data_IF_136235044650
#
_entry.id   IF_136235044650
#
_cell.length_a   1.000
_cell.length_b   1.000
_cell.length_c   1.000
_cell.angle_alpha   90.00
_cell.angle_beta   90.00
_cell.angle_gamma   90.00
#
_symmetry.space_group_name_H-M   'P 1'
#
loop_
_entity.id
_entity.type
_entity.pdbx_description
1 polymer ?
#
# COMPACT_ATOMS: atom_id res chain seq x y z
N UNK A 1 -7.02 -12.49 49.01
CA UNK A 1 -7.81 -11.60 48.04
C UNK A 1 -9.11 -11.13 48.01
N UNK A 2 -8.98 -10.01 49.07
CA UNK A 2 -10.66 -8.92 48.56
C UNK A 2 -10.87 -8.22 47.87
N UNK A 3 -11.78 -7.92 47.94
CA UNK A 3 -12.40 -6.95 47.51
C UNK A 3 -11.24 -5.30 47.45
N UNK A 4 -10.98 -4.83 46.03
CA UNK A 4 -10.27 -3.41 46.44
C UNK A 4 -8.41 -4.19 46.38
N UNK A 5 -8.23 -5.09 46.54
CA UNK A 5 -6.76 -5.45 46.31
C UNK A 5 -6.32 -5.39 44.66
N UNK A 6 -4.77 -5.23 44.47
CA UNK A 6 -4.79 -5.18 43.25
C UNK A 6 -3.72 -6.18 43.57
N UNK A 7 -3.72 -7.37 42.05
CA UNK A 7 -2.84 -8.52 42.36
C UNK A 7 -2.35 -8.99 41.25
N UNK A 8 -1.15 -9.66 40.93
CA UNK A 8 -0.33 -10.42 39.88
C UNK A 8 -1.46 -11.70 39.61
N UNK A 9 -1.75 -12.10 37.95
CA UNK A 9 -2.32 -13.10 38.48
C UNK A 9 -1.34 -13.59 36.66
N UNK A 10 -0.75 -15.28 37.27
CA UNK A 10 -0.32 -15.66 36.18
C UNK A 10 -1.21 -16.68 35.08
N UNK A 11 -0.71 -16.53 33.85
CA UNK A 11 -1.22 -17.58 32.86
C UNK A 11 -2.62 -17.84 32.14
N UNK A 12 -2.50 -16.10 31.92
CA UNK A 12 -3.70 -15.71 31.27
C UNK A 12 -3.41 -15.36 30.14
N UNK A 13 -4.05 -16.52 28.94
CA UNK A 13 -3.77 -16.15 27.74
C UNK A 13 -4.26 -15.35 26.46
N UNK A 14 -5.50 -14.75 26.92
CA UNK A 14 -6.64 -14.68 25.79
C UNK A 14 -6.69 -12.82 26.68
N UNK A 15 -6.15 -12.71 27.66
CA UNK A 15 -6.52 -11.64 28.42
C UNK A 15 -5.80 -10.11 27.70
N UNK A 16 -6.04 -8.92 27.74
CA UNK A 16 -5.76 -7.69 27.53
C UNK A 16 -5.51 -7.14 28.47
N UNK A 17 -4.90 -5.68 28.33
CA UNK A 17 -5.15 -4.30 28.97
C UNK A 17 -6.61 -3.73 28.61
N UNK A 18 -7.78 -3.50 30.12
CA UNK A 18 -8.53 -3.10 29.77
C UNK A 18 -9.88 -4.14 30.45
N UNK A 19 -9.55 -5.39 30.02
CA UNK A 19 -10.37 -6.51 30.16
C UNK A 19 -10.78 -7.03 31.32
N UNK A 20 -12.48 -7.10 31.41
CA UNK A 20 -12.59 -7.20 32.49
C UNK A 20 -12.64 -9.01 32.96
N UNK A 21 -12.37 -9.24 34.19
CA UNK A 21 -12.42 -10.50 34.49
C UNK A 21 -13.33 -10.96 35.58
N UNK A 22 -14.45 -11.94 35.43
CA UNK A 22 -15.49 -12.21 36.11
C UNK A 22 -15.62 -13.94 36.74
N UNK A 23 -16.66 -14.00 37.21
CA UNK A 23 -17.00 -15.37 37.47
C UNK A 23 -18.04 -15.98 36.36
N UNK A 24 -18.09 -16.93 36.08
CA UNK A 24 -18.91 -17.58 34.88
C UNK A 24 -20.46 -17.61 34.88
N UNK A 25 -20.68 -17.73 36.22
CA UNK A 25 -21.89 -17.67 36.82
C UNK A 25 -22.47 -16.01 36.83
N UNK A 26 -22.04 -14.72 37.34
CA UNK A 26 -22.31 -13.72 37.29
C UNK A 26 -21.63 -12.70 36.31
N UNK A 27 -21.58 -12.38 35.11
CA UNK A 27 -20.56 -12.05 34.10
C UNK A 27 -21.05 -10.38 34.33
N UNK A 28 -20.32 -9.36 35.23
CA UNK A 28 -20.16 -8.17 35.12
C UNK A 28 -19.26 -7.96 34.10
N UNK A 29 -19.24 -6.42 33.29
CA UNK A 29 -18.58 -5.91 32.29
C UNK A 29 -18.38 -4.51 33.10
N UNK A 30 -16.89 -4.07 33.07
CA UNK A 30 -16.43 -3.49 33.67
C UNK A 30 -16.91 -2.40 32.47
N UNK A 31 -16.89 -0.74 32.68
CA UNK A 31 -16.33 0.08 31.94
C UNK A 31 -15.00 0.30 31.32
N UNK A 32 -15.24 -0.05 29.48
CA UNK A 32 -13.61 -0.18 29.24
C UNK A 32 -12.69 1.48 28.71
N UNK A 33 -11.48 0.57 29.02
CA UNK A 33 -10.68 2.03 29.45
C UNK A 33 -10.53 2.97 27.68
N UNK A 34 -10.52 3.95 27.56
CA UNK A 34 -10.19 4.64 26.32
C UNK A 34 -9.36 4.82 26.10
N UNK A 35 -8.45 4.02 25.53
CA UNK A 35 -6.79 4.55 24.94
C UNK A 35 -7.19 5.61 23.79
N UNK A 36 -5.93 6.71 23.96
CA UNK A 36 -6.34 7.79 23.07
C UNK A 36 -5.56 7.13 21.40
N UNK A 37 -6.13 8.00 20.63
CA UNK A 37 -5.28 7.33 19.37
C UNK A 37 -3.95 7.49 18.88
N UNK A 38 -3.31 6.78 18.31
CA UNK A 38 -1.96 7.08 18.10
C UNK A 38 -1.47 8.06 17.33
N UNK A 39 -0.04 8.69 17.12
CA UNK A 39 0.41 9.93 17.00
C UNK A 39 1.34 10.01 15.92
N UNK A 40 2.02 9.16 16.08
CA UNK A 40 3.41 8.94 15.04
C UNK A 40 3.53 7.60 14.93
N UNK A 41 3.95 7.48 13.46
CA UNK A 41 4.31 6.35 12.93
C UNK A 41 6.21 6.74 12.77
N UNK A 42 6.39 4.99 12.57
CA UNK A 42 7.36 4.82 11.96
C UNK A 42 7.79 3.38 11.48
N UNK A 43 8.76 3.02 10.64
CA UNK A 43 8.92 2.12 9.76
C UNK A 43 9.85 1.26 10.47
N UNK A 44 9.70 0.03 10.68
CA UNK A 44 10.69 -0.61 11.69
C UNK A 44 10.82 -2.11 11.18
N UNK A 45 12.13 -2.31 10.75
CA UNK A 45 12.75 -3.52 10.14
C UNK A 45 13.51 -4.37 11.03
N UNK A 46 13.34 -6.06 11.07
CA UNK A 46 14.09 -6.54 11.49
C UNK A 46 15.48 -6.46 10.80
N UNK A 47 16.88 -6.30 11.96
CA UNK A 47 18.06 -5.85 11.24
C UNK A 47 18.55 -7.66 10.63
N UNK A 48 18.11 -8.40 10.69
CA UNK A 48 18.64 -9.81 10.06
C UNK A 48 17.57 -10.57 9.59
N UNK A 49 17.36 -11.62 8.62
CA UNK A 49 16.21 -12.19 7.41
C UNK A 49 15.67 -13.28 9.08
N UNK A 50 16.61 -13.73 9.28
CA UNK A 50 16.37 -14.69 10.37
C UNK A 50 15.14 -14.50 11.10
N UNK A 51 15.23 -13.18 11.63
CA UNK A 51 14.34 -12.78 13.17
C UNK A 51 12.85 -12.03 12.91
N UNK A 52 12.86 -12.08 11.15
CA UNK A 52 11.61 -11.90 10.61
C UNK A 52 10.30 -12.63 11.42
N UNK A 53 10.51 -13.91 12.10
CA UNK A 53 9.40 -14.60 12.22
C UNK A 53 9.42 -14.28 13.86
N UNK A 54 10.17 -13.91 14.60
CA UNK A 54 10.32 -13.94 16.18
C UNK A 54 10.26 -12.37 16.30
N UNK A 55 10.58 -11.49 15.29
CA UNK A 55 9.97 -9.97 15.53
C UNK A 55 7.99 -9.44 15.69
N UNK A 56 7.58 -10.44 14.79
CA UNK A 56 6.27 -10.14 14.29
C UNK A 56 5.59 -10.41 15.93
N UNK A 57 6.48 -12.20 16.24
CA UNK A 57 6.08 -12.52 17.74
C UNK A 57 5.88 -11.76 18.78
N UNK A 58 7.10 -11.40 18.68
CA UNK A 58 7.29 -9.67 20.22
C UNK A 58 6.73 -8.73 19.59
N UNK A 59 6.49 -8.17 18.16
CA UNK A 59 5.29 -7.31 18.01
C UNK A 59 3.76 -7.21 18.88
N UNK A 60 3.74 -8.45 18.77
CA UNK A 60 2.10 -8.98 18.70
C UNK A 60 2.16 -8.74 19.99
N UNK A 61 3.15 -9.37 20.75
CA UNK A 61 3.20 -10.18 22.46
C UNK A 61 3.21 -8.22 22.91
N UNK A 62 4.37 -7.34 22.21
CA UNK A 62 4.23 -5.85 23.05
C UNK A 62 2.48 -4.95 22.65
N UNK A 63 2.08 -5.44 21.55
CA UNK A 63 0.78 -4.34 21.18
C UNK A 63 -0.31 -5.40 22.18
N UNK A 64 0.01 -6.59 23.00
CA UNK A 64 -1.29 -6.98 23.83
C UNK A 64 -0.78 -6.23 25.01
N UNK A 65 0.47 -5.47 25.25
CA UNK A 65 1.05 -5.54 26.77
C UNK A 65 0.38 -3.76 26.51
N UNK A 66 0.41 -3.02 25.20
CA UNK A 66 0.03 -1.83 25.44
C UNK A 66 -0.76 -1.56 24.01
N UNK A 67 -2.02 -1.41 24.70
CA UNK A 67 -2.78 -0.76 23.70
C UNK A 67 -2.92 0.29 22.71
N UNK A 68 -2.07 1.01 23.25
CA UNK A 68 -1.64 2.29 22.03
C UNK A 68 -0.46 2.17 21.21
N UNK A 69 -0.03 1.01 21.18
CA UNK A 69 1.25 0.54 20.49
C UNK A 69 0.20 -0.46 19.37
N UNK A 70 0.04 -0.08 18.07
CA UNK A 70 -0.13 -0.49 16.43
C UNK A 70 1.26 -0.96 15.72
N UNK A 71 0.84 -1.82 15.23
CA UNK A 71 1.60 -2.07 14.09
C UNK A 71 0.83 -2.46 12.81
N UNK A 72 1.52 -2.22 11.29
CA UNK A 72 0.50 -2.40 10.39
C UNK A 72 1.63 -2.70 9.46
N UNK A 73 0.93 -3.67 8.11
CA UNK A 73 1.88 -3.46 7.06
C UNK A 73 1.62 -2.37 5.96
N UNK A 74 2.23 -1.90 5.45
CA UNK A 74 2.22 -1.07 4.55
C UNK A 74 2.46 -1.44 3.32
N UNK A 75 0.71 -1.63 2.14
CA UNK A 75 0.81 -2.42 1.13
C UNK A 75 1.28 -2.26 0.06
N UNK A 76 1.94 -0.91 0.13
CA UNK A 76 2.51 -0.43 -0.96
C UNK A 76 4.17 -0.45 -1.32
N UNK A 77 4.54 -0.41 0.01
CA UNK A 77 5.97 -0.31 0.46
C UNK A 77 6.53 -1.56 1.20
N UNK A 78 5.47 -2.22 1.74
CA UNK A 78 6.07 -3.58 2.38
C UNK A 78 6.50 -3.75 3.62
N UNK A 79 7.06 -2.15 4.23
CA UNK A 79 7.14 -1.77 5.51
C UNK A 79 6.18 -2.04 6.87
N UNK A 80 6.77 -3.16 8.04
CA UNK A 80 6.35 -2.77 8.80
C UNK A 80 6.03 -1.33 9.38
N UNK A 81 5.22 -0.70 9.89
CA UNK A 81 4.37 0.64 9.88
C UNK A 81 4.36 0.25 11.37
N UNK A 82 4.83 0.91 12.90
CA UNK A 82 5.10 0.95 14.28
C UNK A 82 3.93 2.20 14.33
N UNK A 83 3.02 2.30 15.09
CA UNK A 83 2.40 3.78 15.56
C UNK A 83 1.92 3.87 16.77
N UNK A 84 2.51 4.49 17.61
CA UNK A 84 1.94 5.17 18.85
C UNK A 84 1.95 6.42 19.39
N UNK A 85 2.02 6.67 20.79
CA UNK A 85 1.96 7.80 21.44
C UNK A 85 2.87 8.97 21.37
N UNK A 86 3.96 8.78 20.34
CA UNK A 86 5.24 9.77 20.04
C UNK A 86 6.74 8.97 20.01
N UNK A 87 7.71 10.03 19.33
CA UNK A 87 8.73 9.25 19.35
C UNK A 87 9.34 8.34 20.36
N UNK A 88 9.43 9.11 21.63
CA UNK A 88 10.09 8.48 22.93
C UNK A 88 9.56 7.43 23.21
N UNK A 89 8.00 7.39 23.02
CA UNK A 89 7.04 5.79 23.26
C UNK A 89 7.85 4.88 22.12
N UNK A 90 7.82 4.98 20.88
CA UNK A 90 8.54 4.13 19.82
C UNK A 90 10.10 3.92 19.82
N UNK A 91 10.64 4.88 20.31
CA UNK A 91 12.23 4.41 21.03
C UNK A 91 12.41 3.53 22.19
N UNK A 92 11.61 3.92 22.82
CA UNK A 92 11.30 2.62 24.00
C UNK A 92 11.38 0.95 23.75
N UNK A 93 9.98 1.28 23.12
CA UNK A 93 9.66 0.34 22.27
C UNK A 93 10.53 -0.61 21.66
N UNK A 94 11.09 -0.44 20.60
CA UNK A 94 11.92 -0.53 20.17
C UNK A 94 13.32 -1.19 20.69
N UNK A 95 13.60 -0.16 21.48
CA UNK A 95 14.51 -0.35 22.47
C UNK A 95 14.65 -1.72 23.56
N UNK A 96 13.04 -1.87 24.01
CA UNK A 96 12.61 -3.18 24.64
C UNK A 96 12.83 -4.44 23.76
N UNK A 97 12.46 -4.48 22.58
CA UNK A 97 12.71 -5.64 21.74
C UNK A 97 13.95 -5.82 21.63
N UNK A 98 15.12 -5.35 21.77
CA UNK A 98 16.20 -5.47 21.64
C UNK A 98 16.55 -5.77 22.96
N UNK A 99 16.38 -5.42 23.77
CA UNK A 99 16.80 -5.78 25.71
C UNK A 99 16.48 -7.42 26.33
N UNK A 100 14.49 -7.23 25.88
CA UNK A 100 13.94 -7.62 26.81
C UNK A 100 13.29 -9.01 25.91
N UNK A 101 13.69 -9.25 24.58
CA UNK A 101 13.72 -10.29 23.41
C UNK A 101 14.62 -11.10 22.74
N UNK A 102 15.71 -9.96 22.62
CA UNK A 102 16.69 -10.28 22.22
C UNK A 102 16.58 -9.93 20.61
N UNK A 103 15.80 -9.13 20.02
CA UNK A 103 15.76 -8.84 18.34
C UNK A 103 15.93 -7.51 18.78
N UNK A 104 16.51 -7.14 17.69
CA UNK A 104 17.78 -6.18 16.84
C UNK A 104 16.64 -5.77 15.71
N UNK A 105 15.96 -4.34 15.53
CA UNK A 105 15.18 -3.87 14.80
C UNK A 105 16.18 -2.43 14.43
N UNK A 106 16.32 -1.92 13.42
CA UNK A 106 16.00 -0.84 12.90
C UNK A 106 14.47 0.27 12.62
N UNK A 107 14.66 1.58 13.38
CA UNK A 107 13.51 2.13 12.72
C UNK A 107 13.65 3.40 12.32
N UNK A 108 13.07 4.01 11.29
CA UNK A 108 13.48 5.30 10.59
C UNK A 108 11.69 5.47 10.23
N UNK A 109 11.94 6.62 9.32
CA UNK A 109 11.08 7.61 8.51
C UNK A 109 10.35 6.64 7.61
N UNK A 110 9.13 5.97 7.68
CA UNK A 110 8.42 5.20 6.27
C UNK A 110 9.02 6.15 4.90
N UNK A 111 8.90 5.09 3.94
CA UNK A 111 9.17 5.51 2.54
C UNK A 111 7.60 6.01 2.51
N UNK A 112 7.98 6.99 1.42
CA UNK A 112 6.84 7.40 0.22
C UNK A 112 6.53 6.66 -1.22
N UNK A 113 5.47 6.47 -0.81
CA UNK A 113 4.93 5.03 -1.71
C UNK A 113 4.28 6.04 -3.38
N UNK A 114 5.45 6.63 -3.92
CA UNK A 114 5.08 7.03 -5.03
C UNK A 114 4.86 6.39 -6.59
N UNK A 115 3.67 7.09 -7.09
CA UNK A 115 2.89 6.26 -8.30
C UNK A 115 3.32 7.10 -9.77
N UNK A 116 3.75 6.88 -10.72
CA UNK A 116 3.24 7.59 -12.05
C UNK A 116 1.72 7.42 -12.68
N UNK A 117 1.78 8.35 -13.97
CA UNK A 117 0.65 8.51 -14.57
C UNK A 117 1.45 8.90 -15.55
N UNK A 118 0.33 8.74 -16.90
CA UNK A 118 0.64 9.62 -18.03
C UNK A 118 0.73 11.18 -17.99
N UNK A 119 1.40 11.65 -18.78
CA UNK A 119 1.20 13.07 -19.01
C UNK A 119 0.31 13.53 -20.18
N UNK A 120 0.15 12.83 -21.29
CA UNK A 120 -0.94 12.88 -22.15
C UNK A 120 -1.15 11.69 -22.91
N UNK A 121 -2.02 11.61 -23.71
CA UNK A 121 -2.66 10.67 -24.42
C UNK A 121 -1.78 10.34 -25.63
N UNK A 122 -1.72 9.28 -25.63
CA UNK A 122 -0.27 8.39 -26.84
C UNK A 122 -0.81 6.96 -27.03
N UNK A 123 0.01 6.70 -28.38
CA UNK A 123 -0.53 5.12 -28.96
C UNK A 123 1.00 4.55 -28.61
N UNK A 124 0.82 3.01 -28.35
CA UNK A 124 2.14 2.27 -28.34
C UNK A 124 1.73 0.90 -28.86
N UNK A 125 2.90 0.73 -30.05
CA UNK A 125 2.56 -0.75 -30.49
C UNK A 125 4.15 -1.64 -30.69
N UNK A 126 3.40 -2.52 -30.66
CA UNK A 126 4.99 -3.95 -29.65
C UNK A 126 4.62 -4.98 -30.73
N UNK A 127 5.83 -5.77 -30.62
CA UNK A 127 5.44 -6.94 -31.71
C UNK A 127 6.48 -7.72 -31.49
N UNK A 128 5.97 -9.25 -31.19
CA UNK A 128 6.54 -10.05 -29.77
C UNK A 128 7.16 -11.48 -30.80
N UNK A 129 8.13 -11.63 -31.25
CA UNK A 129 8.62 -12.84 -31.91
C UNK A 129 9.35 -14.19 -31.30
N UNK A 130 9.21 -15.31 -31.34
CA UNK A 130 10.09 -16.19 -30.70
C UNK A 130 9.84 -17.25 -31.36
N UNK A 131 10.87 -18.01 -31.72
CA UNK A 131 10.64 -19.74 -31.99
C UNK A 131 11.01 -20.51 -30.35
N UNK A 132 9.92 -20.91 -30.31
CA UNK A 132 9.79 -21.70 -28.89
C UNK A 132 10.04 -23.45 -29.33
N UNK A 133 10.38 -23.84 -29.10
CA UNK A 133 10.49 -25.90 -29.31
C UNK A 133 9.66 -26.18 -30.64
N UNK A 134 10.66 -24.82 -32.10
CA UNK A 134 10.23 -25.50 -33.36
C UNK A 134 9.08 -24.83 -33.85
N UNK A 135 8.04 -24.10 -32.88
CA UNK A 135 6.83 -23.00 -33.23
C UNK A 135 7.49 -21.75 -33.19
N UNK A 136 7.17 -20.90 -34.24
CA UNK A 136 7.13 -19.44 -34.46
C UNK A 136 6.04 -18.71 -33.41
N UNK A 137 6.44 -18.36 -32.10
CA UNK A 137 5.33 -17.35 -31.99
C UNK A 137 5.40 -16.20 -31.84
N UNK A 138 4.11 -15.54 -32.29
CA UNK A 138 3.87 -14.04 -33.02
C UNK A 138 2.47 -13.48 -32.42
N UNK A 139 2.84 -12.22 -31.91
CA UNK A 139 1.54 -11.61 -31.62
C UNK A 139 1.72 -9.73 -31.59
N UNK A 140 1.03 -8.94 -32.20
CA UNK A 140 1.54 -7.89 -32.40
C UNK A 140 0.06 -7.21 -31.42
N UNK A 141 0.46 -5.95 -30.92
CA UNK A 141 -0.81 -5.42 -30.00
C UNK A 141 -0.85 -3.97 -30.23
N UNK A 142 -1.72 -3.28 -30.83
CA UNK A 142 -1.54 -1.58 -30.14
C UNK A 142 -2.41 -1.56 -29.07
N UNK A 143 -1.87 -0.19 -28.44
CA UNK A 143 -2.99 0.19 -27.39
C UNK A 143 -2.58 2.04 -27.18
N UNK A 144 -3.68 2.32 -27.00
CA UNK A 144 -3.74 3.67 -26.58
C UNK A 144 -3.50 3.70 -25.31
N UNK A 145 -3.25 4.93 -24.84
CA UNK A 145 -2.96 5.04 -23.09
C UNK A 145 -3.35 6.34 -22.71
N UNK A 146 -4.04 7.31 -21.87
CA UNK A 146 -4.69 8.80 -21.44
C UNK A 146 -4.51 8.35 -19.94
N UNK A 147 -4.33 10.10 -19.68
CA UNK A 147 -4.50 10.19 -18.12
C UNK A 147 -5.96 10.43 -17.93
N UNK A 148 -6.14 10.01 -16.55
CA UNK A 148 -7.41 10.34 -15.86
C UNK A 148 -7.14 10.82 -14.86
N UNK A 149 -8.29 12.34 -14.32
CA UNK A 149 -8.66 12.73 -13.36
C UNK A 149 -9.30 12.61 -12.40
N UNK A 150 -10.33 11.56 -13.00
CA UNK A 150 -12.01 11.54 -12.28
C UNK A 150 -11.74 9.97 -11.67
N UNK A 151 -10.76 9.53 -12.06
CA UNK A 151 -10.93 7.62 -11.69
C UNK A 151 -10.66 7.45 -9.95
N UNK A 152 -11.16 6.72 -9.32
CA UNK A 152 -10.90 6.29 -8.30
C UNK A 152 -10.06 4.72 -8.82
N UNK A 153 -9.88 4.12 -9.77
CA UNK A 153 -9.29 2.91 -10.55
C UNK A 153 -8.25 3.31 -10.97
N UNK A 154 -7.16 2.65 -10.51
CA UNK A 154 -5.58 2.71 -10.75
C UNK A 154 -5.47 2.31 -12.52
N UNK A 155 -6.26 1.50 -12.85
CA UNK A 155 -6.33 1.18 -14.68
C UNK A 155 -7.20 0.98 -15.08
N UNK A 156 -7.97 1.40 -15.91
CA UNK A 156 -9.24 1.37 -16.64
C UNK A 156 -9.42 0.93 -17.83
N UNK A 157 -8.53 -0.65 -18.52
CA UNK A 157 -8.66 -0.98 -19.50
C UNK A 157 -10.06 -1.63 -20.12
N UNK A 158 -10.26 -0.71 -21.87
CA UNK A 158 -11.19 -0.52 -22.53
C UNK A 158 -11.05 -1.15 -23.65
N UNK A 159 -11.80 -2.05 -24.00
CA UNK A 159 -11.88 -2.82 -25.29
C UNK A 159 -12.37 -1.88 -26.58
N UNK A 160 -11.70 -1.66 -27.89
CA UNK A 160 -11.78 -0.93 -28.71
C UNK A 160 -11.20 -1.77 -29.94
N UNK A 161 -11.47 -2.96 -29.79
CA UNK A 161 -10.97 -4.12 -30.83
C UNK A 161 -12.07 -3.91 -31.89
N UNK A 162 -12.14 -4.18 -33.27
CA UNK A 162 -12.69 -4.37 -33.92
C UNK A 162 -13.45 -5.88 -33.78
N UNK A 163 -14.80 -6.00 -33.95
CA UNK A 163 -15.00 -7.00 -34.41
C UNK A 163 -14.46 -8.42 -34.20
N UNK A 164 -14.47 -9.18 -34.42
CA UNK A 164 -13.68 -10.30 -34.24
C UNK A 164 -12.40 -10.73 -34.65
N UNK A 165 -11.55 -9.47 -34.55
CA UNK A 165 -10.24 -8.58 -34.45
C UNK A 165 -9.22 -10.10 -33.07
N UNK A 166 -9.71 -10.37 -32.10
CA UNK A 166 -9.85 -11.02 -30.77
C UNK A 166 -10.76 -11.91 -30.44
N UNK A 167 -10.50 -13.12 -30.19
CA UNK A 167 -11.17 -14.15 -29.83
C UNK A 167 -11.65 -14.17 -28.42
N UNK A 168 -12.49 -13.75 -27.80
CA UNK A 168 -12.88 -13.66 -26.26
C UNK A 168 -12.45 -14.24 -25.56
N UNK A 169 -11.84 -15.38 -25.58
CA UNK A 169 -11.39 -15.96 -24.04
C UNK A 169 -9.66 -15.57 -24.78
N UNK A 170 -9.13 -14.90 -24.95
CA UNK A 170 -7.72 -14.23 -24.72
C UNK A 170 -7.99 -13.06 -24.12
N UNK A 171 -8.93 -12.15 -24.28
CA UNK A 171 -9.32 -10.63 -23.36
C UNK A 171 -8.95 -10.67 -22.16
N UNK A 172 -9.43 -11.30 -21.26
CA UNK A 172 -8.70 -11.33 -19.50
C UNK A 172 -7.32 -11.55 -19.37
N UNK A 173 -6.79 -12.75 -20.37
CA UNK A 173 -4.99 -12.81 -20.30
C UNK A 173 -4.13 -11.43 -20.95
N UNK A 174 -4.64 -10.37 -21.48
CA UNK A 174 -4.44 -9.25 -21.82
C UNK A 174 -5.24 -8.41 -20.91
N UNK A 175 -5.58 -8.09 -20.42
CA UNK A 175 -6.19 -7.10 -19.22
C UNK A 175 -5.33 -7.57 -18.47
N UNK A 176 -5.19 -8.84 -17.56
CA UNK A 176 -4.31 -9.12 -16.85
C UNK A 176 -2.84 -8.46 -17.13
N UNK A 177 -2.07 -8.95 -18.27
CA UNK A 177 -0.93 -8.37 -18.56
C UNK A 177 -0.78 -6.70 -18.64
N UNK A 178 -2.11 -5.91 -19.08
CA UNK A 178 -1.70 -4.59 -18.97
C UNK A 178 -2.00 -4.24 -17.11
N UNK A 179 -2.30 -4.60 -16.30
CA UNK A 179 -2.59 -4.89 -14.97
C UNK A 179 -1.68 -5.06 -14.59
N UNK A 180 -0.70 -6.27 -14.57
CA UNK A 180 0.71 -6.32 -14.33
C UNK A 180 2.24 -5.76 -14.59
N UNK A 181 1.40 -5.04 -16.17
CA UNK A 181 2.06 -4.13 -16.52
C UNK A 181 2.47 -2.78 -15.80
N UNK A 182 1.20 -2.52 -15.75
CA UNK A 182 1.34 -1.04 -14.73
C UNK A 182 1.95 -0.98 -13.13
N UNK A 183 1.50 -2.31 -12.74
CA UNK A 183 2.01 -2.34 -11.34
C UNK A 183 3.08 -2.99 -11.30
N UNK A 184 3.86 -3.64 -12.44
CA UNK A 184 5.43 -3.61 -12.41
C UNK A 184 6.74 -2.23 -12.62
N UNK A 185 5.66 -1.30 -12.76
CA UNK A 185 6.33 -0.16 -12.73
C UNK A 185 6.48 0.55 -14.05
N UNK A 186 6.31 1.95 -14.16
CA UNK A 186 6.45 2.99 -14.99
C UNK A 186 8.05 3.01 -15.67
N UNK A 187 8.34 4.58 -15.91
CA UNK A 187 9.36 4.68 -16.72
C UNK A 187 10.37 5.02 -15.64
N UNK A 188 9.98 5.32 -14.42
CA UNK A 188 10.75 5.91 -12.87
C UNK A 188 10.84 4.59 -12.12
N UNK A 189 10.16 3.17 -12.02
CA UNK A 189 9.64 2.08 -11.69
C UNK A 189 8.78 2.18 -10.45
N UNK A 190 7.78 3.23 -10.70
CA UNK A 190 6.93 3.48 -9.52
C UNK A 190 5.52 2.42 -10.26
N UNK A 191 4.26 2.10 -9.47
CA UNK A 191 3.26 1.56 -10.56
C UNK A 191 2.59 2.59 -10.84
N UNK A 192 2.27 2.98 -11.85
CA UNK A 192 0.81 3.80 -12.87
C UNK A 192 -0.24 3.11 -12.63
N UNK A 193 -0.67 4.62 -12.34
CA UNK A 193 -2.15 4.76 -12.14
C UNK A 193 -2.86 5.71 -12.68
N UNK A 194 -4.55 5.70 -12.39
CA UNK A 194 -5.00 6.97 -12.92
C UNK A 194 -5.05 7.12 -14.46
N UNK A 195 -4.50 5.96 -14.73
CA UNK A 195 -4.76 5.91 -16.69
C UNK A 195 -6.09 5.13 -17.25
N UNK A 196 -6.51 5.54 -18.24
CA UNK A 196 -7.35 4.28 -19.56
C UNK A 196 -6.51 4.00 -20.25
N UNK A 197 -6.44 2.36 -20.78
CA UNK A 197 -5.89 1.53 -21.36
C UNK A 197 -6.73 1.36 -22.15
N UNK A 198 -6.91 1.65 -23.72
CA UNK A 198 -7.70 1.06 -24.99
C UNK A 198 -6.55 -0.12 -25.88
N UNK A 199 -7.75 -1.04 -25.75
CA UNK A 199 -7.02 -2.47 -26.81
C UNK A 199 -7.28 -1.52 -27.83
N UNK A 200 -6.80 -1.54 -28.73
CA UNK A 200 -6.88 -0.71 -30.35
C UNK A 200 -6.74 -1.98 -31.21
N UNK A 201 -6.15 -2.52 -31.17
CA UNK A 201 -5.76 -3.61 -32.78
C UNK A 201 -4.58 -4.81 -31.37
N UNK A 202 -5.28 -6.08 -32.16
CA UNK A 202 -4.47 -7.40 -31.59
C UNK A 202 -4.04 -7.92 -32.60
N UNK A 203 -3.23 -8.66 -32.97
CA UNK A 203 -2.80 -9.53 -34.14
C UNK A 203 -2.17 -10.92 -33.98
N UNK A 204 -2.50 -12.05 -33.66
CA UNK A 204 -1.51 -13.30 -33.04
C UNK A 204 -1.64 -14.35 -34.16
N UNK A 205 -0.08 -15.14 -33.88
CA UNK A 205 -0.41 -16.37 -34.65
C UNK A 205 -1.18 -17.86 -33.93
N UNK A 206 -1.82 -18.26 -34.30
CA UNK A 206 -3.03 -19.15 -33.48
C UNK A 206 -1.97 -20.51 -33.58
N UNK A 207 -0.93 -20.45 -33.14
CA UNK A 207 0.19 -21.66 -33.32
C UNK A 207 0.84 -21.46 -31.51
N UNK A 208 0.91 -22.87 -30.79
CA UNK A 208 1.52 -23.40 -29.74
C UNK A 208 0.47 -22.67 -28.55
N UNK A 209 1.67 -21.96 -27.93
CA UNK A 209 1.00 -20.92 -27.06
C UNK A 209 0.61 -19.91 -26.99
N UNK A 210 -0.38 -19.13 -27.74
CA UNK A 210 -0.29 -17.93 -28.17
C UNK A 210 -0.36 -17.04 -27.13
N UNK A 211 -1.00 -17.41 -26.12
CA UNK A 211 -0.96 -16.14 -24.89
C UNK A 211 0.02 -15.77 -24.18
N UNK A 212 1.27 -16.24 -24.27
CA UNK A 212 2.52 -16.03 -24.18
C UNK A 212 3.00 -14.91 -24.74
N UNK A 213 3.09 -15.08 -25.75
CA UNK A 213 3.10 -14.06 -27.23
C UNK A 213 2.32 -12.82 -27.34
N UNK A 214 1.25 -13.31 -26.95
CA UNK A 214 -0.17 -11.55 -26.96
C UNK A 214 0.54 -11.30 -25.57
N UNK A 215 0.48 -11.74 -24.32
CA UNK A 215 1.35 -11.22 -22.69
C UNK A 215 2.09 -10.20 -23.23
N UNK A 216 3.39 -11.00 -23.74
CA UNK A 216 4.48 -10.40 -24.00
C UNK A 216 4.19 -9.45 -24.72
N UNK A 217 3.64 -9.20 -26.06
CA UNK A 217 3.54 -7.96 -26.79
C UNK A 217 2.54 -6.91 -26.47
N UNK A 218 1.07 -7.50 -25.66
CA UNK A 218 0.92 -6.64 -24.64
C UNK A 218 1.71 -5.42 -23.34
N UNK A 219 2.65 -5.93 -23.08
CA UNK A 219 3.29 -5.44 -21.91
C UNK A 219 4.66 -4.72 -22.32
N UNK A 220 5.02 -5.31 -23.76
CA UNK A 220 6.07 -4.43 -24.81
C UNK A 220 5.04 -3.35 -24.89
N UNK A 221 4.03 -2.97 -25.56
CA UNK A 221 3.16 -2.38 -26.54
C UNK A 221 2.71 -1.09 -25.14
N UNK A 222 2.24 -1.05 -23.93
CA UNK A 222 1.81 -0.60 -22.86
C UNK A 222 3.25 0.32 -22.39
N UNK A 223 4.82 -0.42 -22.45
CA UNK A 223 5.55 0.68 -22.17
C UNK A 223 6.24 1.49 -23.02
N UNK A 224 5.59 1.10 -24.46
CA UNK A 224 6.06 1.92 -25.67
C UNK A 224 4.67 3.02 -25.20
N UNK A 225 3.46 2.67 -25.05
CA UNK A 225 2.88 3.91 -24.94
C UNK A 225 2.87 5.03 -23.80
N UNK A 226 3.58 4.37 -22.96
CA UNK A 226 3.64 5.05 -21.83
C UNK A 226 4.96 6.23 -21.75
N UNK A 227 5.53 5.63 -22.55
CA UNK A 227 7.03 6.38 -22.88
C UNK A 227 6.97 7.64 -23.92
N UNK A 228 5.60 7.30 -24.85
CA UNK A 228 5.22 8.21 -26.16
C UNK A 228 4.35 9.24 -24.88
N UNK A 229 3.41 8.69 -24.33
CA UNK A 229 2.67 9.91 -23.43
C UNK A 229 3.42 10.69 -22.59
N UNK A 230 4.98 10.15 -22.12
CA UNK A 230 5.73 10.61 -21.14
C UNK A 230 5.10 10.43 -19.99
N UNK A 231 5.78 10.03 -18.51
CA UNK A 231 5.47 9.69 -17.59
C UNK A 231 5.58 10.95 -16.54
N UNK A 232 4.75 11.16 -15.48
CA UNK A 232 4.62 12.13 -14.30
C UNK A 232 4.56 11.30 -12.70
N UNK A 233 5.60 11.55 -12.08
CA UNK A 233 5.34 10.88 -10.90
C UNK A 233 4.48 11.61 -9.63
N UNK A 234 3.49 10.79 -9.54
CA UNK A 234 2.57 11.36 -8.01
C UNK A 234 3.35 11.18 -6.86
N UNK A 235 2.72 12.56 -5.88
CA UNK A 235 3.18 12.52 -4.37
C UNK A 235 1.67 11.76 -4.00
N UNK A 236 1.73 11.04 -2.91
CA UNK A 236 0.51 10.75 -1.86
C UNK A 236 0.11 11.63 -0.87
N UNK A 237 -1.15 12.09 -1.40
CA UNK A 237 -1.58 13.28 -0.46
C UNK A 237 -2.46 12.77 0.28
N UNK A 238 -2.61 13.40 1.72
CA UNK A 238 -3.61 12.42 2.73
C UNK A 238 -4.64 13.70 3.40
N UNK A 239 -5.87 13.36 3.96
CA UNK A 239 -6.39 14.79 4.60
C UNK A 239 -5.97 14.61 6.06
N UNK A 240 -6.29 15.53 6.75
CA UNK A 240 -5.17 16.02 8.13
C UNK A 240 -6.22 16.64 8.39
N UNK A 241 -6.70 15.87 9.95
CA UNK A 241 -7.29 16.80 10.80
C UNK A 241 -6.51 17.62 12.03
N UNK A 242 -6.06 18.67 12.47
CA UNK A 242 -5.40 18.88 13.59
C UNK A 242 -5.87 19.94 14.23
N UNK A 243 -6.14 19.77 15.68
CA UNK A 243 -6.78 20.17 16.77
C UNK A 243 -5.51 20.69 17.49
N UNK A 244 -5.37 22.33 17.74
CA UNK A 244 -4.76 23.21 18.12
C UNK A 244 -5.14 23.86 19.30
N UNK A 245 -5.07 24.73 20.52
CA UNK A 245 -5.18 25.45 21.23
C UNK A 245 -4.76 26.87 20.10
N UNK A 246 -5.75 27.75 19.83
CA UNK A 246 -5.47 29.24 19.18
C UNK A 246 -4.67 30.18 19.29
N UNK A 247 -3.41 29.89 20.14
CA UNK A 247 -2.56 30.69 20.21
C UNK A 247 -1.39 29.95 19.21
N UNK A 248 -1.17 28.62 18.75
CA UNK A 248 -0.80 27.94 17.93
C UNK A 248 -0.96 27.91 16.84
N UNK A 249 -2.08 28.12 16.40
CA UNK A 249 -2.64 28.36 15.45
C UNK A 249 -2.07 28.88 14.02
N UNK A 250 -1.26 30.02 13.93
CA UNK A 250 -0.67 30.40 12.57
C UNK A 250 0.69 30.17 13.06
N UNK A 251 1.42 29.49 13.77
CA UNK A 251 2.32 28.68 13.81
C UNK A 251 2.08 26.95 12.52
N UNK A 252 1.13 26.54 12.88
CA UNK A 252 0.33 25.66 12.28
C UNK A 252 0.14 25.70 10.94
N UNK A 253 -0.39 26.71 10.42
CA UNK A 253 -0.71 27.49 9.44
C UNK A 253 0.18 27.58 8.95
N UNK A 254 1.29 28.43 9.00
CA UNK A 254 2.73 28.68 8.31
C UNK A 254 3.54 27.29 8.26
N UNK A 255 3.20 26.12 9.11
CA UNK A 255 4.14 25.16 8.47
C UNK A 255 3.19 23.94 7.46
N UNK A 256 1.99 24.11 7.42
CA UNK A 256 1.17 23.38 6.79
C UNK A 256 1.51 24.27 4.96
N UNK A 257 1.41 25.33 4.82
CA UNK A 257 1.86 26.32 3.74
C UNK A 257 3.19 26.09 3.34
N UNK A 258 4.39 25.86 4.06
CA UNK A 258 5.72 25.60 3.98
C UNK A 258 5.85 24.09 3.13
N UNK A 259 4.66 22.97 3.75
CA UNK A 259 4.39 21.71 2.95
C UNK A 259 3.63 21.70 1.83
N UNK A 260 3.24 22.86 1.12
CA UNK A 260 2.18 22.68 0.22
C UNK A 260 0.91 22.35 0.75
N UNK A 261 0.83 22.15 2.15
CA UNK A 261 -0.73 21.59 2.01
C UNK A 261 -1.90 22.88 1.80
N UNK A 262 -3.35 22.55 1.36
CA UNK A 262 -3.96 23.12 1.30
C UNK A 262 -4.95 23.06 2.77
N UNK A 263 -5.54 24.32 3.15
CA UNK A 263 -6.30 24.38 4.23
C UNK A 263 -7.78 24.50 3.74
N UNK A 264 -8.77 23.59 4.11
CA UNK A 264 -9.99 23.40 3.57
C UNK A 264 -11.04 24.13 4.57
N UNK A 265 -10.72 23.64 5.65
CA UNK A 265 -11.65 24.36 6.52
C UNK A 265 -11.05 24.87 8.07
N UNK A 266 -11.31 25.87 8.50
CA UNK A 266 -10.60 25.81 10.12
C UNK A 266 -11.90 26.13 11.10
N UNK A 267 -12.51 25.64 12.14
CA UNK A 267 -12.84 25.72 12.94
C UNK A 267 -12.50 25.78 14.37
N UNK A 268 -13.03 26.75 15.35
CA UNK A 268 -13.27 26.94 16.59
C UNK A 268 -14.27 26.05 17.42
N UNK A 269 -13.98 25.06 18.23
CA UNK A 269 -14.12 24.49 18.95
C UNK A 269 -14.59 24.88 20.37
N UNK A 270 -15.83 25.16 20.45
CA UNK A 270 -16.90 25.70 21.95
C UNK A 270 -16.53 24.80 22.81
#
# INVERSE_FOLDING_TARGET
>A
IEAGDIVAVAGLHRTSTGDSLCDESDPILLEPIRFPDTVVSVAVEPRTTSDRERFAEVLARMQREDPTLRSSVDPDTGQTLLSGMGELHLEVVVGRMARDFGVDAVYGKPRVSFRETARSAAKGMAEYRRQVAGENLFARVEIGIEPRTDSEKSVDVVDRLRQGALPQNYLPAIYESIANAAEGGGLYGYPVTRVRVSLLDATFADVGQPEIALNSATSMAFREALRAAGSQVLEPYGRLEIRVPEDFLGGVVKTLSQRRAVVEDTRFAR
#
